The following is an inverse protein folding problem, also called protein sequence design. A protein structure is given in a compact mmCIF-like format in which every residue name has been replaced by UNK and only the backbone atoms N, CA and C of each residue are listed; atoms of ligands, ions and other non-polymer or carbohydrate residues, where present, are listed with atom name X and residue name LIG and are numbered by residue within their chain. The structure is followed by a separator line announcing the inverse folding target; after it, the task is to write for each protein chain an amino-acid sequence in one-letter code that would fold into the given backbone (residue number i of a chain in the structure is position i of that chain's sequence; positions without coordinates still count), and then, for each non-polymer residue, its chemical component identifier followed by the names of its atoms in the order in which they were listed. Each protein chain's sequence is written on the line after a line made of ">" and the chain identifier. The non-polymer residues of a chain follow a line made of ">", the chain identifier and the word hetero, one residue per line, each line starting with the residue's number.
data_IF_095642177298
#
_entry.id   IF_095642177298
#
_cell.length_a   1.000
_cell.length_b   1.000
_cell.length_c   1.000
_cell.angle_alpha   90.00
_cell.angle_beta   90.00
_cell.angle_gamma   90.00
#
_symmetry.space_group_name_H-M   'P 1'
#
loop_
_entity.id
_entity.type
_entity.pdbx_description
1 polymer ?
#
# COMPACT_ATOMS: atom_id res chain seq x y z
N UNK A 1 -10.75 8.77 2.80
CA UNK A 1 -9.98 7.72 2.34
C UNK A 1 -9.07 7.15 3.57
N UNK A 2 -9.24 5.55 3.62
CA UNK A 2 -8.84 4.73 4.82
C UNK A 2 -7.10 5.76 5.20
N UNK A 3 -7.44 5.29 7.25
CA UNK A 3 -5.80 5.46 7.45
C UNK A 3 -6.18 4.38 8.41
N UNK A 4 -5.07 3.53 8.36
CA UNK A 4 -4.55 2.59 9.23
C UNK A 4 -4.33 2.93 10.98
N UNK A 5 -4.52 4.27 11.45
CA UNK A 5 -4.63 4.99 12.74
C UNK A 5 -5.93 4.78 13.21
N UNK A 6 -6.89 5.09 12.01
CA UNK A 6 -8.22 5.59 12.23
C UNK A 6 -9.44 4.60 12.31
N UNK A 7 -8.88 3.89 11.26
CA UNK A 7 -10.35 3.07 10.36
C UNK A 7 -9.53 1.42 9.63
N UNK A 8 -8.98 0.71 11.30
CA UNK A 8 -8.08 -0.65 11.29
C UNK A 8 -9.43 -1.52 10.59
N UNK A 9 -10.44 -1.77 11.16
CA UNK A 9 -11.61 -2.65 10.83
C UNK A 9 -12.00 -2.61 9.32
N UNK A 10 -12.62 -1.15 9.26
CA UNK A 10 -13.06 -1.36 7.81
C UNK A 10 -11.62 -1.27 6.60
N UNK A 11 -10.39 -1.28 6.96
CA UNK A 11 -8.98 -1.58 6.13
C UNK A 11 -9.25 -3.42 6.47
N UNK A 12 -9.77 -4.08 7.22
CA UNK A 12 -9.84 -5.29 7.15
C UNK A 12 -10.83 -5.83 6.63
N UNK A 13 -12.03 -5.66 6.48
CA UNK A 13 -12.83 -5.82 6.07
C UNK A 13 -13.09 -5.81 4.40
N UNK A 14 -12.87 -4.31 3.71
CA UNK A 14 -12.38 -4.18 2.49
C UNK A 14 -11.20 -5.15 1.95
N UNK A 15 -10.43 -5.41 2.89
CA UNK A 15 -9.12 -6.54 2.53
C UNK A 15 -9.82 -8.01 2.58
N UNK A 16 -10.57 -8.35 3.29
CA UNK A 16 -10.95 -9.46 2.84
C UNK A 16 -12.06 -9.56 1.71
N UNK A 17 -12.78 -8.91 1.44
CA UNK A 17 -13.84 -8.82 0.32
C UNK A 17 -12.81 -8.42 -0.72
N UNK A 18 -12.21 -7.96 -0.96
CA UNK A 18 -11.00 -7.64 -2.15
C UNK A 18 -10.88 -9.35 -2.47
N UNK A 19 -9.81 -9.66 -0.90
CA UNK A 19 -9.45 -11.30 -1.17
C UNK A 19 -10.94 -12.15 -2.07
N UNK A 20 -11.82 -12.34 -1.79
CA UNK A 20 -12.73 -12.75 -2.66
C UNK A 20 -12.83 -12.72 -4.08
N UNK A 21 -12.56 -11.55 -4.99
CA UNK A 21 -12.58 -11.33 -5.97
C UNK A 21 -11.40 -11.50 -6.50
N UNK A 22 -9.87 -11.20 -6.12
CA UNK A 22 -8.82 -11.04 -7.00
C UNK A 22 -7.49 -12.04 -6.07
N UNK A 23 -6.81 -12.39 -6.78
CA UNK A 23 -5.70 -13.68 -6.37
C UNK A 23 -4.69 -12.72 -5.29
N UNK A 24 -4.49 -11.63 -5.52
CA UNK A 24 -3.54 -10.57 -4.74
C UNK A 24 -4.12 -9.29 -4.41
N UNK A 25 -3.98 -9.33 -3.18
CA UNK A 25 -4.55 -8.15 -2.57
C UNK A 25 -3.63 -7.71 -1.57
N UNK A 26 -2.91 -6.26 -1.82
CA UNK A 26 -2.09 -5.41 -0.89
C UNK A 26 -2.98 -4.79 -0.49
N UNK A 27 -2.15 -3.60 0.79
CA UNK A 27 -2.20 -2.50 1.09
C UNK A 27 -0.99 -1.63 1.57
N UNK A 28 -0.96 -0.55 1.15
CA UNK A 28 0.26 0.82 0.66
C UNK A 28 -0.09 1.61 1.80
N UNK A 29 0.54 2.85 2.40
CA UNK A 29 0.06 3.95 2.52
C UNK A 29 1.28 4.90 2.28
N UNK A 30 0.51 6.57 2.38
CA UNK A 30 1.58 7.56 2.17
C UNK A 30 1.33 8.62 3.40
N UNK A 31 2.31 9.53 4.17
CA UNK A 31 2.29 10.50 4.46
C UNK A 31 1.73 11.72 3.51
N UNK A 32 0.86 12.32 4.01
CA UNK A 32 0.15 13.29 3.53
C UNK A 32 -0.34 14.76 4.68
N UNK A 33 0.69 15.54 5.26
CA UNK A 33 0.29 16.23 6.56
C UNK A 33 -0.94 16.89 6.18
N UNK A 34 -2.00 17.43 5.25
CA UNK A 34 -3.45 17.98 5.23
C UNK A 34 -4.37 16.24 5.50
N UNK A 35 -3.85 15.40 5.41
CA UNK A 35 -5.16 14.04 5.58
C UNK A 35 -4.84 13.67 7.09
N UNK A 36 -6.51 13.50 7.62
CA UNK A 36 -6.46 12.99 8.79
C UNK A 36 -5.90 11.99 9.29
N UNK A 37 -5.00 12.54 10.67
CA UNK A 37 -4.04 11.72 11.40
C UNK A 37 -2.62 11.62 10.27
N UNK A 38 -2.37 12.79 9.45
CA UNK A 38 -1.46 12.80 8.46
C UNK A 38 -1.11 11.93 7.45
N UNK A 39 -1.73 10.68 7.29
CA UNK A 39 -1.75 9.41 6.52
C UNK A 39 -2.19 8.89 5.59
N UNK A 40 -2.50 8.13 4.35
CA UNK A 40 -3.74 8.00 3.99
C UNK A 40 -3.08 6.46 3.27
N UNK A 41 -4.11 5.43 3.36
CA UNK A 41 -3.93 4.12 2.70
C UNK A 41 -4.48 3.92 0.99
N UNK A 42 -4.03 2.63 0.71
CA UNK A 42 -4.29 2.30 -1.06
C UNK A 42 -4.62 0.93 -0.90
N UNK A 43 -5.35 0.69 -1.22
CA UNK A 43 -5.84 -1.09 -1.51
C UNK A 43 -5.27 -1.21 -2.90
N UNK A 44 -4.11 -2.10 -3.00
CA UNK A 44 -4.14 -2.70 -4.29
C UNK A 44 -4.64 -3.76 -4.69
N UNK A 45 -5.00 -4.31 -5.61
CA UNK A 45 -5.69 -5.57 -6.34
C UNK A 45 -5.34 -5.32 -7.72
N UNK A 46 -4.97 -7.02 -7.88
CA UNK A 46 -4.33 -7.75 -8.97
C UNK A 46 -5.54 -8.76 -9.88
N UNK A 47 -5.47 -9.16 -10.76
CA UNK A 47 -6.10 -10.18 -11.61
C UNK A 47 -5.06 -11.55 -11.88
N UNK A 48 -3.53 -10.51 -11.73
CA UNK A 48 -2.85 -11.27 -12.40
C UNK A 48 -1.90 -12.18 -11.01
N UNK A 49 -2.31 -13.29 -10.93
CA UNK A 49 -1.51 -14.50 -9.54
C UNK A 49 -0.33 -14.15 -8.84
N UNK A 50 0.46 -13.89 -10.22
CA UNK A 50 1.80 -13.45 -10.48
C UNK A 50 2.04 -12.14 -9.93
N UNK A 51 1.28 -11.14 -9.26
CA UNK A 51 1.73 -9.80 -9.38
C UNK A 51 2.62 -9.43 -7.44
N UNK A 52 3.54 -8.92 -7.38
CA UNK A 52 3.63 -8.82 -6.19
C UNK A 52 4.01 -7.13 -5.86
N UNK A 53 2.72 -6.78 -5.40
CA UNK A 53 2.75 -5.21 -5.38
C UNK A 53 4.10 -4.22 -3.99
N UNK A 54 4.48 -5.35 -3.66
CA UNK A 54 5.87 -4.34 -2.46
C UNK A 54 7.32 -4.23 -3.23
N UNK A 55 7.27 -5.42 -4.83
CA UNK A 55 8.61 -5.31 -4.98
C UNK A 55 7.66 -4.91 -6.72
N UNK A 56 7.98 -3.11 -7.18
CA UNK A 56 7.62 -2.66 -8.42
C UNK A 56 7.91 -3.47 -9.34
N UNK A 57 7.57 -3.92 -10.76
CA UNK A 57 7.92 -4.86 -11.84
C UNK A 57 9.09 -3.97 -12.30
N UNK A 58 8.17 -2.59 -12.66
CA UNK A 58 9.05 -1.38 -13.11
C UNK A 58 9.69 -0.23 -12.26
N UNK A 59 10.60 -0.87 -12.06
CA UNK A 59 11.91 0.03 -10.85
C UNK A 59 12.29 1.45 -11.97
N UNK A 60 12.07 2.53 -11.08
CA UNK A 60 13.06 3.89 -11.65
C UNK A 60 14.06 4.15 -11.45
N UNK A 61 14.73 4.37 -12.38
CA UNK A 61 16.27 4.78 -12.22
C UNK A 61 16.15 6.48 -11.12
N UNK A 62 17.35 6.58 -10.68
CA UNK A 62 17.44 8.17 -9.92
C UNK A 62 17.07 9.10 -11.22
N UNK A 63 17.84 9.17 -12.91
CA UNK A 63 17.69 9.48 -13.78
C UNK A 63 16.33 9.63 -14.26
N UNK A 64 15.20 8.47 -14.22
CA UNK A 64 13.91 8.36 -14.28
C UNK A 64 12.88 9.46 -13.19
N UNK A 65 12.88 9.42 -12.06
CA UNK A 65 12.94 9.94 -10.73
C UNK A 65 12.84 11.86 -11.04
N UNK A 66 14.01 11.82 -11.38
CA UNK A 66 14.42 13.35 -11.88
C UNK A 66 13.71 13.88 -13.33
N UNK A 67 13.45 13.19 -14.12
CA UNK A 67 13.07 13.18 -15.36
C UNK A 67 11.75 13.74 -15.56
N UNK A 68 10.84 12.99 -14.22
CA UNK A 68 9.44 12.94 -14.33
C UNK A 68 9.61 13.97 -13.19
N UNK A 69 10.16 14.59 -12.48
CA UNK A 69 10.15 15.24 -11.53
C UNK A 69 9.16 15.08 -10.31
N UNK A 70 9.91 14.03 -10.00
CA UNK A 70 8.54 13.45 -8.72
C UNK A 70 9.52 13.89 -7.29
N UNK A 71 8.63 13.99 -6.57
CA UNK A 71 8.84 14.68 -5.24
C UNK A 71 8.51 14.18 -4.23
N UNK A 72 8.22 12.64 -4.59
CA UNK A 72 7.99 11.81 -3.42
C UNK A 72 8.30 10.38 -3.00
N UNK A 73 7.25 9.83 -4.56
CA UNK A 73 7.73 8.51 -5.05
C UNK A 73 8.99 8.27 -5.87
N UNK A 74 10.01 7.42 -5.47
CA UNK A 74 10.55 6.55 -6.05
C UNK A 74 10.24 4.75 -5.59
N UNK A 75 11.53 4.16 -6.06
CA UNK A 75 10.96 2.57 -6.50
C UNK A 75 11.56 1.83 -4.68
N UNK A 76 12.33 2.83 -3.73
CA UNK A 76 12.68 2.30 -2.46
C UNK A 76 11.53 2.88 -1.69
N UNK A 77 10.76 4.26 -2.39
CA UNK A 77 9.87 4.73 -1.01
C UNK A 77 8.33 3.29 -1.59
N UNK A 78 7.97 3.54 -2.72
CA UNK A 78 7.52 2.37 -3.25
C UNK A 78 7.52 0.92 -2.35
N UNK A 79 8.52 0.51 -2.46
CA UNK A 79 8.66 -0.84 -1.41
C UNK A 79 8.27 -0.65 0.18
N UNK A 80 8.92 0.42 0.93
CA UNK A 80 8.60 0.99 2.15
C UNK A 80 7.50 1.42 2.46
N UNK A 81 6.71 1.97 1.58
CA UNK A 81 4.89 1.90 1.82
C UNK A 81 3.77 0.46 1.96
N UNK A 82 4.32 -0.21 1.84
CA UNK A 82 3.82 -1.84 2.29
C UNK A 82 4.26 -2.29 3.45
N UNK A 83 5.21 -1.49 4.65
CA UNK A 83 6.08 -1.99 5.92
C UNK A 83 5.39 -0.87 6.19
N UNK A 84 3.89 -1.88 7.29
CA UNK A 84 3.24 -1.01 8.20
C UNK A 84 3.88 -1.43 9.28
N UNK A 85 3.16 -0.60 10.32
CA UNK A 85 3.65 -0.28 11.61
C UNK A 85 3.23 -1.68 12.53
N UNK A 86 3.82 -2.43 13.46
CA UNK A 86 2.68 -3.78 14.23
C UNK A 86 2.05 -3.88 14.13
N UNK A 87 1.14 -3.05 14.38
CA UNK A 87 -0.15 -3.29 15.06
C UNK A 87 -1.25 -3.22 13.69
N UNK A 88 -0.66 -2.56 12.61
CA UNK A 88 -1.49 -2.78 11.66
C UNK A 88 -0.95 -3.97 10.27
N UNK A 89 0.04 -4.37 10.60
CA UNK A 89 0.97 -5.58 9.96
C UNK A 89 0.14 -6.63 10.59
N UNK A 90 -0.54 -7.03 11.97
CA UNK A 90 -1.06 -8.25 12.63
C UNK A 90 -2.28 -7.94 11.93
N UNK A 91 -3.49 -7.17 12.19
CA UNK A 91 -4.75 -7.28 11.70
C UNK A 91 -4.82 -7.65 9.91
N UNK A 92 -3.56 -7.50 8.84
CA UNK A 92 -3.35 -7.59 7.66
C UNK A 92 -2.94 -9.06 7.65
N UNK A 93 -2.37 -9.89 7.93
CA UNK A 93 -1.84 -11.36 7.97
C UNK A 93 -2.34 -11.99 9.18
N UNK A 94 -3.64 -11.82 10.10
CA UNK A 94 -4.13 -12.97 10.99
C UNK A 94 -4.87 -13.69 9.45
N UNK A 95 -4.31 -14.57 9.23
CA UNK A 95 -4.95 -15.96 8.23
C UNK A 95 -5.90 -16.42 9.32
N UNK A 96 -6.87 -16.47 8.54
CA UNK A 96 -8.41 -17.49 9.20
C UNK A 96 -7.92 -18.28 8.87
#
# INVERSE_FOLDING_TARGET
>A
GECQWLHLDLIKEMRQFCKSLFPVVAYAYCSIPTYPSGQIGFMLCSKNPSTNFPKPVQQLTQKQVEQMQLKYYNSDMHQAAFVLPEFARKVSHRQS
#
